data_IF_936813429266
#
_entry.id   IF_936813429266
#
_cell.length_a   1.000
_cell.length_b   1.000
_cell.length_c   1.000
_cell.angle_alpha   90.00
_cell.angle_beta   90.00
_cell.angle_gamma   90.00
#
_symmetry.space_group_name_H-M   'P 1'
#
loop_
_entity.id
_entity.type
_entity.pdbx_description
1 polymer ?
#
# COMPACT_ATOMS: atom_id res chain seq x y z
N UNK A 1 -8.81 13.33 -8.92
CA UNK A 1 -8.26 12.65 -7.72
C UNK A 1 -7.12 11.58 -8.37
N UNK A 2 -6.05 11.48 -7.42
CA UNK A 2 -4.78 10.87 -7.81
C UNK A 2 -4.73 9.77 -7.17
N UNK A 3 -5.00 8.27 -7.59
CA UNK A 3 -4.84 7.26 -6.81
C UNK A 3 -3.36 6.97 -7.21
N UNK A 4 -3.04 6.61 -5.83
CA UNK A 4 -1.61 6.22 -5.55
C UNK A 4 -1.68 4.84 -4.87
N UNK A 5 -0.83 4.00 -5.14
CA UNK A 5 -0.43 2.71 -4.41
C UNK A 5 0.85 2.32 -3.50
N UNK A 6 1.11 2.54 -2.44
CA UNK A 6 2.43 2.29 -1.22
C UNK A 6 2.14 0.89 -1.26
N UNK A 7 3.47 0.04 -1.03
CA UNK A 7 3.72 -1.14 -0.41
C UNK A 7 5.35 -1.51 -0.55
N UNK A 8 5.45 -2.38 0.19
CA UNK A 8 6.93 -3.15 0.55
C UNK A 8 6.53 -4.33 -0.52
N UNK A 9 7.51 -4.72 -1.10
CA UNK A 9 7.84 -5.60 -2.36
C UNK A 9 9.02 -6.37 -2.30
N UNK A 10 9.23 -7.59 -2.39
CA UNK A 10 10.47 -8.25 -1.93
C UNK A 10 10.64 -8.36 -3.79
N UNK A 11 11.76 -9.35 -4.49
CA UNK A 11 12.00 -9.36 -5.70
C UNK A 11 11.28 -10.14 -6.55
N UNK A 12 10.46 -11.24 -5.75
CA UNK A 12 9.56 -11.73 -6.23
C UNK A 12 7.77 -11.25 -6.45
N UNK A 13 7.85 -10.35 -5.72
CA UNK A 13 6.01 -9.00 -5.32
C UNK A 13 5.86 -9.47 -4.42
N UNK A 14 6.67 -10.22 -3.41
CA UNK A 14 5.99 -11.21 -2.15
C UNK A 14 5.43 -10.26 -1.05
N UNK A 15 4.67 -9.93 -0.53
CA UNK A 15 4.21 -8.47 0.76
C UNK A 15 3.59 -9.11 1.49
N UNK A 16 3.17 -10.45 1.65
CA UNK A 16 2.46 -10.70 3.13
C UNK A 16 2.97 -12.58 3.15
N UNK A 17 2.59 -13.11 4.35
CA UNK A 17 2.14 -14.29 4.49
C UNK A 17 1.66 -14.42 5.84
N UNK A 18 0.28 -15.30 6.21
CA UNK A 18 -0.53 -15.45 7.06
C UNK A 18 -1.21 -14.57 7.61
N UNK A 19 -1.51 -13.19 6.67
CA UNK A 19 -2.03 -12.01 7.10
C UNK A 19 -0.71 -10.98 7.68
N UNK A 20 0.01 -11.76 7.70
CA UNK A 20 0.81 -10.77 8.06
C UNK A 20 1.56 -10.01 7.03
N UNK A 21 2.32 -8.78 7.44
CA UNK A 21 3.46 -7.94 6.44
C UNK A 21 4.98 -9.21 6.96
N UNK A 22 4.98 -8.83 6.00
CA UNK A 22 6.71 -9.75 5.52
C UNK A 22 8.10 -8.67 6.09
N UNK A 23 7.80 -7.47 5.75
CA UNK A 23 8.87 -6.22 5.89
C UNK A 23 8.16 -5.09 6.87
N UNK A 24 8.85 -4.71 8.07
CA UNK A 24 9.07 -3.96 9.01
C UNK A 24 9.82 -2.86 8.63
N UNK A 25 10.40 -2.34 7.49
CA UNK A 25 11.62 -1.45 7.42
C UNK A 25 10.97 -0.22 8.17
N UNK A 26 11.89 0.47 8.79
CA UNK A 26 11.73 1.03 10.06
C UNK A 26 11.58 2.60 8.94
N UNK A 27 12.72 2.83 7.91
CA UNK A 27 12.46 4.14 6.70
C UNK A 27 11.46 4.15 6.25
N UNK A 28 11.15 2.85 5.86
CA UNK A 28 9.73 2.65 5.35
C UNK A 28 8.36 3.21 6.40
N UNK A 29 8.21 2.31 7.03
CA UNK A 29 7.01 3.32 7.76
C UNK A 29 7.05 4.95 8.01
N UNK A 30 8.40 5.26 8.28
CA UNK A 30 8.45 6.68 8.34
C UNK A 30 8.22 7.47 6.77
N UNK A 31 8.64 6.73 5.83
CA UNK A 31 8.01 7.21 4.52
C UNK A 31 6.31 6.83 4.07
N UNK A 32 6.26 5.86 4.98
CA UNK A 32 4.75 5.76 4.36
C UNK A 32 3.57 6.76 5.44
N UNK A 33 4.21 6.93 6.89
CA UNK A 33 3.92 8.30 7.25
C UNK A 33 3.46 9.36 6.58
N UNK A 34 4.79 9.83 6.25
CA UNK A 34 5.24 11.04 5.42
C UNK A 34 3.96 10.94 4.42
N UNK A 35 3.82 10.25 3.26
CA UNK A 35 3.05 10.46 2.54
C UNK A 35 1.71 10.19 2.70
N UNK A 36 1.13 9.47 3.66
CA UNK A 36 -0.43 9.10 4.02
C UNK A 36 -0.94 10.23 4.74
N UNK A 37 -0.04 11.04 5.82
CA UNK A 37 -0.73 11.97 6.29
C UNK A 37 -1.22 13.04 6.18
N UNK A 38 -2.50 13.27 6.51
CA UNK A 38 -3.52 14.44 5.92
C UNK A 38 -4.27 13.57 4.45
N UNK A 39 -3.99 12.40 3.97
CA UNK A 39 -4.66 12.21 3.05
C UNK A 39 -5.89 10.91 3.61
N UNK A 40 -6.49 10.20 2.34
CA UNK A 40 -6.96 9.52 2.61
C UNK A 40 -6.53 7.77 2.36
N UNK A 41 -6.62 7.14 3.19
CA UNK A 41 -5.84 5.61 2.93
C UNK A 41 -7.00 4.36 3.00
N UNK A 42 -6.78 3.81 1.55
CA UNK A 42 -8.25 2.84 1.50
C UNK A 42 -7.52 2.06 1.71
N UNK A 43 -7.85 0.59 2.21
CA UNK A 43 -7.58 -0.83 2.63
C UNK A 43 -8.59 -2.35 2.37
N UNK A 44 -8.33 -3.14 2.55
CA UNK A 44 -8.96 -4.44 2.94
C UNK A 44 -9.31 -4.35 4.42
N UNK A 45 -10.66 -5.15 4.91
CA UNK A 45 -10.67 -5.21 6.09
C UNK A 45 -9.46 -6.61 6.59
N UNK A 46 -8.43 -7.35 6.12
CA UNK A 46 -7.35 -7.96 6.75
C UNK A 46 -6.48 -7.11 6.92
N UNK A 47 -6.31 -5.76 6.55
CA UNK A 47 -5.20 -5.25 6.56
C UNK A 47 -5.55 -4.46 7.68
N UNK A 48 -6.58 -3.75 8.03
CA UNK A 48 -7.13 -2.93 8.92
C UNK A 48 -7.00 -3.87 9.86
N UNK A 49 -7.22 -5.52 10.35
CA UNK A 49 -6.99 -6.09 11.60
C UNK A 49 -5.94 -6.30 11.62
N UNK A 50 -4.89 -6.06 10.83
CA UNK A 50 -3.11 -6.11 11.13
C UNK A 50 -2.95 -5.11 11.95
N UNK A 51 -3.33 -3.59 11.80
CA UNK A 51 -2.48 -2.28 12.14
C UNK A 51 -3.11 -2.84 14.09
N UNK A 52 -1.83 -2.63 14.68
CA UNK A 52 -2.21 -2.93 15.93
C UNK A 52 -3.00 -1.62 16.77
N UNK A 53 -3.00 -0.71 16.55
CA UNK A 53 -3.67 0.33 16.96
C UNK A 53 -5.16 0.82 16.50
N UNK A 54 -5.82 -0.20 15.19
CA UNK A 54 -6.80 0.37 14.21
C UNK A 54 -6.67 1.41 13.66
N UNK A 55 -7.70 2.00 13.59
CA UNK A 55 -7.22 3.17 12.55
C UNK A 55 -6.22 4.15 12.48
N UNK A 56 -5.38 4.88 11.73
CA UNK A 56 -4.43 5.54 11.54
C UNK A 56 -4.72 6.63 12.14
N UNK A 57 -3.81 7.34 12.56
CA UNK A 57 -4.51 9.18 12.85
C UNK A 57 -4.42 10.17 11.91
N UNK A 58 -4.40 11.10 12.13
CA UNK A 58 -4.44 12.16 11.14
C UNK A 58 -4.66 11.90 9.54
N UNK A 59 -5.43 10.65 9.22
CA UNK A 59 -5.57 10.37 7.80
C UNK A 59 -7.28 9.73 7.84
N UNK A 60 -7.87 10.03 6.82
CA UNK A 60 -9.17 8.96 6.42
C UNK A 60 -8.69 7.72 6.49
N UNK A 61 -9.59 6.83 7.43
CA UNK A 61 -8.77 5.67 7.07
C UNK A 61 -10.70 4.80 6.39
N UNK A 62 -10.50 4.67 5.38
CA UNK A 62 -11.75 3.59 4.45
C UNK A 62 -11.51 2.41 4.30
N UNK A 63 -12.76 1.26 4.49
CA UNK A 63 -12.15 -0.08 4.76
C UNK A 63 -12.99 -0.49 3.71
N UNK A 64 -12.49 -1.70 3.14
CA UNK A 64 -13.18 -2.16 1.89
C UNK A 64 -13.89 -3.54 2.71
N UNK A 65 -15.33 -3.67 3.22
CA UNK A 65 -15.50 -4.89 3.43
C UNK A 65 -17.25 -5.22 3.11
N UNK A 66 -17.52 -6.33 2.83
CA UNK A 66 -19.11 -7.00 2.47
C UNK A 66 -20.03 -6.98 3.42
N UNK A 67 -18.59 -7.80 4.35
CA UNK A 67 -19.24 -8.19 5.99
C UNK A 67 -19.82 -7.92 7.12
N UNK A 68 -19.06 -6.60 7.29
CA UNK A 68 -19.10 -5.60 8.15
C UNK A 68 -19.78 -3.77 7.68
N UNK A 69 -20.35 -3.34 8.55
CA UNK A 69 -20.86 -2.07 8.20
C UNK A 69 -19.75 -1.36 9.05
N UNK A 70 -19.42 -1.19 10.10
CA UNK A 70 -18.84 -0.09 10.32
C UNK A 70 -17.46 -0.90 11.20
N UNK A 71 -16.47 -0.08 11.58
CA UNK A 71 -15.13 -0.02 12.24
C UNK A 71 -14.56 0.95 13.10
N UNK A 72 -14.07 0.96 14.26
CA UNK A 72 -13.49 2.43 14.96
C UNK A 72 -13.25 2.99 14.44
N UNK A 73 -13.33 4.57 14.15
CA UNK A 73 -12.39 5.44 13.47
C UNK A 73 -12.42 5.69 11.89
N UNK A 74 -13.15 4.58 11.11
CA UNK A 74 -13.38 4.21 9.84
C UNK A 74 -14.52 4.25 9.05
N UNK A 75 -14.62 4.33 7.64
CA UNK A 75 -15.45 4.71 6.66
C UNK A 75 -15.68 3.15 6.27
N UNK A 76 -16.95 2.52 6.11
CA UNK A 76 -16.69 1.26 5.41
C UNK A 76 -17.45 1.52 4.55
N UNK A 77 -16.98 0.79 3.28
CA UNK A 77 -17.54 0.49 1.78
C UNK A 77 -17.65 -1.01 1.33
N UNK A 78 -19.03 -1.24 0.57
CA UNK A 78 -18.89 -2.59 0.14
C UNK A 78 -17.77 -2.80 -1.25
N UNK A 79 -17.24 -1.62 -1.88
CA UNK A 79 -16.28 -1.93 -2.95
C UNK A 79 -15.54 -1.16 -3.19
N UNK A 80 -14.20 -0.89 -3.73
CA UNK A 80 -13.27 0.12 -4.49
C UNK A 80 -14.25 1.07 -5.07
N UNK A 81 -14.96 0.93 -5.66
CA UNK A 81 -15.48 1.87 -6.68
C UNK A 81 -16.30 2.90 -5.62
N UNK A 82 -17.26 2.37 -4.90
CA UNK A 82 -17.82 2.86 -3.76
C UNK A 82 -17.14 4.16 -2.66
N UNK A 83 -16.23 3.11 -2.54
CA UNK A 83 -14.80 4.63 -1.60
C UNK A 83 -14.66 4.88 -2.26
N UNK A 84 -13.92 4.92 -3.45
CA UNK A 84 -13.91 6.45 -4.62
C UNK A 84 -14.56 7.14 -4.78
N UNK A 85 -15.77 6.89 -5.30
CA UNK A 85 -17.08 7.82 -5.37
C UNK A 85 -17.41 9.26 -4.03
N UNK A 86 -16.94 8.21 -2.69
CA UNK A 86 -16.94 8.99 -1.66
C UNK A 86 -15.68 10.11 -1.75
N UNK A 87 -14.91 10.38 -2.46
CA UNK A 87 -13.74 11.10 -2.16
C UNK A 87 -14.02 12.22 -2.93
N UNK A 88 -12.93 13.53 -2.81
CA UNK A 88 -13.69 14.92 -3.42
C UNK A 88 -12.87 14.55 -4.92
N UNK A 89 -12.75 14.86 -5.57
CA UNK A 89 -12.29 15.01 -7.65
C UNK A 89 -10.69 15.59 -7.13
N UNK A 90 -10.25 16.22 -6.01
CA UNK A 90 -8.91 16.70 -6.01
C UNK A 90 -7.78 16.34 -4.96
N UNK A 91 -8.43 15.04 -4.24
CA UNK A 91 -8.22 14.31 -3.25
C UNK A 91 -7.11 13.48 -3.99
N UNK A 92 -5.77 13.35 -2.77
CA UNK A 92 -5.33 12.27 -3.34
C UNK A 92 -5.43 11.07 -2.00
N UNK A 93 -5.69 10.31 -3.20
CA UNK A 93 -5.51 8.72 -2.35
C UNK A 93 -4.26 7.86 -1.92
N UNK A 94 -4.46 6.67 -1.18
CA UNK A 94 -3.15 5.96 -0.95
C UNK A 94 -3.74 4.41 -0.93
N UNK A 95 -3.66 3.74 -1.58
CA UNK A 95 -4.00 2.16 -1.28
C UNK A 95 -2.70 1.25 -0.56
N UNK A 96 -3.35 1.03 0.51
CA UNK A 96 -2.22 0.43 1.24
C UNK A 96 -2.51 -1.20 1.69
N UNK A 97 -3.24 -1.72 0.67
CA UNK A 97 -3.20 -3.20 0.88
C UNK A 97 -4.87 -4.00 1.53
N UNK A 98 -5.16 -5.24 1.49
CA UNK A 98 -4.00 -6.20 0.88
C UNK A 98 -3.92 -6.49 -0.69
N UNK A 99 -3.47 -7.81 -0.96
CA UNK A 99 -3.39 -8.08 -2.62
C UNK A 99 -4.34 -8.20 -3.76
N UNK A 100 -5.61 -8.08 -2.95
CA UNK A 100 -6.78 -8.59 -3.94
C UNK A 100 -7.23 -6.83 -3.76
N UNK A 101 -6.93 -5.91 -2.93
CA UNK A 101 -6.84 -4.19 -3.27
C UNK A 101 -6.45 -4.01 -4.52
N UNK A 102 -4.65 -4.74 -3.96
CA UNK A 102 -3.95 -4.00 -5.04
C UNK A 102 -4.49 -4.37 -6.23
N UNK A 103 -4.77 -5.92 -6.42
CA UNK A 103 -5.00 -6.26 -8.15
C UNK A 103 -5.93 -5.57 -8.17
N UNK A 104 -7.29 -4.98 -7.73
CA UNK A 104 -8.04 -3.92 -8.22
C UNK A 104 -7.87 -2.88 -8.78
N UNK A 105 -6.62 -2.48 -7.98
CA UNK A 105 -6.77 -0.99 -7.92
C UNK A 105 -5.38 -0.48 -9.13
N UNK A 106 -4.52 -1.44 -9.38
CA UNK A 106 -3.42 -1.71 -10.07
C UNK A 106 -3.78 -1.23 -11.75
N UNK A 107 -5.28 -1.50 -12.20
CA UNK A 107 -5.43 -0.64 -13.44
C UNK A 107 -6.43 0.42 -13.53
N UNK A 108 -6.24 1.35 -12.60
CA UNK A 108 -6.90 2.42 -12.31
C UNK A 108 -5.75 3.13 -11.74
N UNK A 109 -4.55 2.69 -11.02
CA UNK A 109 -4.06 3.75 -10.48
C UNK A 109 -2.87 5.05 -11.42
N UNK A 110 -2.57 6.20 -10.69
CA UNK A 110 -1.85 7.16 -11.46
C UNK A 110 -0.56 7.33 -11.32
N UNK A 111 -0.46 6.15 -9.85
CA UNK A 111 1.26 6.08 -9.35
C UNK A 111 1.38 5.12 -8.54
N UNK A 112 2.80 4.37 -8.58
CA UNK A 112 2.72 3.04 -7.42
C UNK A 112 4.14 3.70 -6.81
N UNK A 113 3.83 3.57 -5.71
CA UNK A 113 4.71 4.54 -4.35
C UNK A 113 5.48 3.17 -3.44
N UNK A 114 6.81 2.39 -4.15
CA UNK A 114 6.92 0.93 -3.45
C UNK A 114 8.38 1.18 -2.96
N UNK A 115 8.13 0.29 -2.03
CA UNK A 115 9.85 0.05 -1.38
C UNK A 115 10.14 -1.34 -2.29
N UNK A 116 11.26 -1.32 -2.86
CA UNK A 116 11.75 -2.70 -3.53
C UNK A 116 12.62 -3.45 -2.73
N UNK A 117 12.90 -4.14 -1.90
CA UNK A 117 13.52 -5.33 -0.69
C UNK A 117 14.61 -5.99 -1.50
N UNK A 118 15.56 -5.91 -1.61
CA UNK A 118 16.64 -7.04 -2.10
C UNK A 118 16.41 -8.01 -1.26
N UNK A 119 14.98 -8.87 -1.76
CA UNK A 119 14.88 -10.23 -0.78
C UNK A 119 14.34 -11.29 -1.35
N UNK A 120 14.03 -12.45 -1.39
CA UNK A 120 13.29 -13.02 -2.05
C UNK A 120 13.28 -14.11 -0.24
N UNK A 121 11.79 -13.89 0.23
CA UNK A 121 11.27 -14.56 1.20
C UNK A 121 11.26 -15.87 0.94
N UNK A 122 11.45 -16.46 1.92
CA UNK A 122 11.74 -17.90 1.92
C UNK A 122 9.53 -18.63 2.13
N UNK A 123 9.34 -17.71 2.79
CA UNK A 123 7.51 -17.81 3.09
C UNK A 123 6.85 -17.01 2.37
N UNK A 124 6.07 -16.97 1.54
CA UNK A 124 4.32 -15.73 1.32
C UNK A 124 4.38 -16.72 0.60
N UNK A 125 2.45 -15.92 0.92
CA UNK A 125 1.00 -16.27 0.49
C UNK A 125 0.30 -15.20 -0.24
N UNK A 126 0.79 -13.85 -0.55
CA UNK A 126 0.47 -12.70 -0.28
C UNK A 126 1.07 -12.30 -1.29
N UNK A 127 1.10 -11.62 -2.90
CA UNK A 127 2.09 -10.78 -4.05
C UNK A 127 1.53 -9.28 -4.36
N UNK A 128 2.35 -8.85 -4.56
CA UNK A 128 1.86 -7.70 -5.00
C UNK A 128 1.56 -7.77 -6.62
N UNK A 129 0.43 -7.04 -7.49
CA UNK A 129 0.76 -7.43 -8.74
C UNK A 129 1.47 -7.04 -10.06
N UNK A 130 1.80 -8.27 -10.57
CA UNK A 130 2.59 -7.32 -11.84
C UNK A 130 2.75 -6.14 -12.25
N UNK A 131 4.21 -5.36 -12.12
CA UNK A 131 4.21 -3.71 -12.59
C UNK A 131 5.39 -3.90 -13.57
N UNK A 132 5.55 -4.85 -14.58
CA UNK A 132 6.32 -4.84 -15.56
C UNK A 132 6.19 -3.70 -16.76
N UNK A 133 4.99 -4.29 -17.03
CA UNK A 133 3.95 -3.04 -17.96
C UNK A 133 3.38 -1.84 -17.41
N UNK A 134 3.40 -1.32 -18.77
CA UNK A 134 2.37 0.16 -18.66
C UNK A 134 3.04 1.32 -17.21
N UNK A 135 3.65 0.81 -16.89
CA UNK A 135 4.56 2.18 -15.55
C UNK A 135 6.54 1.87 -15.87
N UNK A 136 6.37 3.23 -15.50
CA UNK A 136 7.67 3.86 -16.22
C UNK A 136 8.14 4.20 -14.52
N UNK A 137 9.37 4.47 -14.37
CA UNK A 137 10.24 4.38 -13.15
C UNK A 137 10.75 6.42 -13.10
N UNK A 138 10.07 7.05 -12.33
CA UNK A 138 9.95 8.66 -12.37
C UNK A 138 11.40 8.88 -11.29
N UNK A 139 11.50 8.20 -10.17
CA UNK A 139 12.38 8.15 -9.14
C UNK A 139 12.67 7.16 -8.15
N UNK A 140 14.15 6.70 -7.99
CA UNK A 140 14.38 6.11 -7.47
C UNK A 140 15.57 6.13 -6.18
N UNK A 141 15.50 6.00 -4.86
CA UNK A 141 16.01 6.04 -3.84
C UNK A 141 17.03 4.86 -3.09
N UNK A 142 18.19 4.36 -3.50
CA UNK A 142 18.57 3.26 -2.74
C UNK A 142 18.98 3.43 -1.61
N UNK A 143 18.65 2.28 -0.93
CA UNK A 143 19.48 2.29 0.48
C UNK A 143 20.09 0.95 0.92
N UNK A 144 21.40 1.16 1.10
CA UNK A 144 21.81 -0.10 2.12
C UNK A 144 21.37 -0.56 3.24
N UNK A 145 21.96 -1.66 3.17
CA UNK A 145 21.61 -2.45 4.87
C UNK A 145 22.50 -1.44 5.90
N UNK A 146 22.03 -1.55 7.11
CA UNK A 146 22.20 -1.25 8.74
C UNK A 146 21.99 -1.62 9.35
N UNK A 147 22.41 -1.03 10.47
CA UNK A 147 22.15 -1.98 12.00
C UNK A 147 20.50 -1.93 12.40
N UNK A 148 19.71 -1.28 11.52
CA UNK A 148 18.39 -1.11 11.60
C UNK A 148 17.41 -2.21 10.39
N UNK A 149 18.01 -1.96 8.91
CA UNK A 149 17.69 -2.37 8.09
C UNK A 149 18.58 -4.18 8.00
N UNK A 150 18.06 -5.13 7.42
CA UNK A 150 18.85 -6.77 7.04
C UNK A 150 19.22 -6.40 5.85
N UNK A 151 18.04 -5.97 5.24
CA UNK A 151 18.05 -5.95 3.19
C UNK A 151 18.43 -4.68 2.63
N UNK A 152 18.84 -4.72 1.43
CA UNK A 152 19.15 -3.02 0.56
C UNK A 152 17.90 -3.10 0.48
N UNK A 153 17.36 -1.95 0.04
CA UNK A 153 15.87 -1.25 -0.35
C UNK A 153 16.15 -0.27 -1.15
N UNK A 154 15.04 0.20 -1.97
CA UNK A 154 15.15 1.63 -2.56
C UNK A 154 13.76 1.76 -2.39
N UNK A 155 13.13 3.14 -2.57
CA UNK A 155 11.91 3.52 -2.93
C UNK A 155 11.90 3.91 -4.07
N UNK A 156 10.80 3.74 -4.60
CA UNK A 156 11.06 3.66 -5.84
C UNK A 156 9.14 4.36 -6.05
N UNK A 157 9.49 4.85 -7.29
CA UNK A 157 8.14 5.73 -7.66
C UNK A 157 8.20 5.17 -9.16
N UNK A 158 6.87 5.38 -9.65
CA UNK A 158 6.55 4.93 -11.17
C UNK A 158 5.09 5.30 -11.84
N UNK A 159 4.91 5.75 -12.46
CA UNK A 159 4.12 6.10 -12.88
C UNK A 159 2.90 5.97 -14.39
N UNK A 160 2.27 6.22 -14.57
CA UNK A 160 1.61 5.26 -15.74
C UNK A 160 1.90 5.30 -16.70
N UNK A 161 2.36 4.65 -18.09
CA UNK A 161 2.72 5.13 -19.38
C UNK A 161 1.35 5.08 -19.90
N UNK A 162 1.32 5.80 -20.81
CA UNK A 162 0.27 6.49 -21.46
C UNK A 162 0.44 6.66 -23.04
#
# INVERSE_FOLDING_TARGET
MTINIIAAVAKNRAIGFQNKLIYWLPNDLKRFKALTTGHTIVMGRNTYLSLPKGALPNRRNVILSTTVSELPGCDVYPSLDAALKSCRPDEDIYIIGGARVYEQAIGMADRLCLTEVDDIPAQADAFFPDYSERWHLVNKEAHPKDERHTFEYAFTDYERTR
#
